data_IF_732710704830
#
_entry.id   IF_732710704830
#
_cell.length_a   1.000
_cell.length_b   1.000
_cell.length_c   1.000
_cell.angle_alpha   90.00
_cell.angle_beta   90.00
_cell.angle_gamma   90.00
#
_symmetry.space_group_name_H-M   'P 1'
#
loop_
_entity.id
_entity.type
_entity.pdbx_description
1 polymer ?
#
# COMPACT_ATOMS: atom_id res chain seq x y z
N UNK A 1 -7.10 -21.33 11.20
CA UNK A 1 -7.92 -20.81 10.99
C UNK A 1 -8.49 -20.03 12.56
N UNK A 2 -8.36 -19.14 12.92
CA UNK A 2 -9.02 -18.92 14.02
C UNK A 2 -10.16 -17.77 13.79
N UNK A 3 -11.10 -17.60 14.88
CA UNK A 3 -12.54 -17.15 14.96
C UNK A 3 -12.96 -16.38 16.27
N UNK A 4 -13.16 -15.66 16.36
CA UNK A 4 -13.38 -14.76 17.68
C UNK A 4 -14.45 -14.36 17.16
N UNK A 5 -15.38 -13.42 18.04
CA UNK A 5 -16.43 -12.71 17.79
C UNK A 5 -15.84 -11.10 18.89
N UNK A 6 -16.53 -10.23 18.85
CA UNK A 6 -16.16 -8.95 19.59
C UNK A 6 -14.98 -8.26 19.80
N UNK A 7 -14.14 -9.12 18.74
CA UNK A 7 -12.63 -8.73 18.73
C UNK A 7 -12.47 -7.41 18.59
N UNK A 8 -11.39 -6.80 19.26
CA UNK A 8 -10.73 -6.04 19.33
C UNK A 8 -9.19 -5.43 17.95
N UNK A 9 -9.75 -4.45 17.06
CA UNK A 9 -8.99 -4.29 16.21
C UNK A 9 -8.23 -2.78 16.23
N UNK A 10 -7.77 -2.48 17.83
CA UNK A 10 -6.98 -1.16 17.67
C UNK A 10 -5.36 -1.47 17.81
N UNK A 11 -5.03 -2.92 17.89
CA UNK A 11 -3.75 -3.45 17.56
C UNK A 11 -3.31 -3.67 16.29
N UNK A 12 -4.48 -4.08 15.64
CA UNK A 12 -4.52 -4.50 14.23
C UNK A 12 -4.48 -3.44 12.88
N UNK A 13 -4.18 -1.86 13.27
CA UNK A 13 -4.25 -0.85 13.06
C UNK A 13 -2.89 -0.30 12.67
N UNK A 14 -2.52 0.65 12.20
CA UNK A 14 -1.18 1.11 12.66
C UNK A 14 -1.08 2.55 13.14
N UNK A 15 -3.11 2.76 12.94
CA UNK A 15 -3.52 4.39 13.46
C UNK A 15 -3.91 4.08 15.19
N UNK A 16 -4.31 2.91 15.49
CA UNK A 16 -4.19 2.47 16.76
C UNK A 16 -6.13 3.21 17.32
N UNK A 17 -6.67 3.62 16.08
CA UNK A 17 -8.27 3.93 16.96
C UNK A 17 -8.83 2.79 17.26
N UNK A 18 -9.49 3.20 18.64
CA UNK A 18 -10.33 1.79 19.00
C UNK A 18 -11.74 1.05 18.05
N UNK A 19 -11.75 -0.19 18.26
CA UNK A 19 -13.17 -0.57 16.81
C UNK A 19 -12.87 -1.81 17.76
N UNK A 20 -14.26 -2.89 17.03
CA UNK A 20 -14.37 -3.58 16.89
C UNK A 20 -15.03 -4.60 16.18
N UNK A 21 -14.47 -5.72 15.70
CA UNK A 21 -14.99 -6.70 14.91
C UNK A 21 -16.37 -6.97 15.15
N UNK A 22 -17.31 -7.10 14.66
CA UNK A 22 -18.37 -8.08 15.22
C UNK A 22 -17.78 -9.96 15.07
N UNK A 23 -17.34 -10.23 13.83
CA UNK A 23 -16.80 -11.59 13.37
C UNK A 23 -15.68 -11.04 13.20
N UNK A 24 -14.37 -11.91 13.33
CA UNK A 24 -12.85 -12.12 13.38
C UNK A 24 -12.56 -13.04 12.60
N UNK A 25 -11.73 -13.66 11.69
CA UNK A 25 -11.42 -14.48 11.04
C UNK A 25 -9.79 -14.24 10.50
N UNK A 26 -8.86 -14.99 11.03
CA UNK A 26 -7.68 -15.37 10.51
C UNK A 26 -7.43 -16.34 9.64
N UNK A 27 -6.78 -16.13 8.26
CA UNK A 27 -6.51 -17.68 7.78
C UNK A 27 -5.03 -17.83 7.64
N UNK A 28 -3.94 -18.68 6.47
CA UNK A 28 -2.63 -19.05 6.69
C UNK A 28 -2.75 -19.54 4.96
N UNK A 29 -3.94 -19.97 4.51
CA UNK A 29 -4.04 -20.99 3.31
C UNK A 29 -5.35 -20.45 2.82
N UNK A 30 -5.23 -20.84 1.45
CA UNK A 30 -6.47 -20.79 0.72
C UNK A 30 -7.90 -21.87 1.09
N UNK A 31 -7.39 -23.00 1.46
CA UNK A 31 -8.38 -23.74 2.06
C UNK A 31 -8.75 -23.30 3.49
N UNK A 32 -8.28 -22.94 4.60
CA UNK A 32 -8.55 -21.88 5.18
C UNK A 32 -9.54 -21.03 5.31
N UNK A 33 -9.70 -20.38 4.28
CA UNK A 33 -10.31 -18.84 3.61
C UNK A 33 -11.16 -19.61 2.95
N UNK A 34 -11.43 -20.60 1.61
CA UNK A 34 -12.28 -21.66 1.59
C UNK A 34 -13.50 -22.05 2.54
N UNK A 35 -12.83 -22.35 3.37
CA UNK A 35 -13.65 -23.04 4.87
C UNK A 35 -14.47 -22.11 5.49
N UNK A 36 -14.01 -21.11 5.40
CA UNK A 36 -14.55 -19.51 6.17
C UNK A 36 -15.59 -19.09 5.31
N UNK A 37 -15.21 -19.03 3.85
CA UNK A 37 -16.39 -18.52 3.22
C UNK A 37 -17.59 -19.51 2.47
N UNK A 38 -17.55 -20.78 3.09
CA UNK A 38 -18.36 -21.65 2.87
C UNK A 38 -18.86 -21.74 3.97
N UNK A 39 -18.99 -21.11 5.26
CA UNK A 39 -20.06 -21.88 6.21
C UNK A 39 -21.15 -21.22 5.89
N UNK A 40 -22.22 -21.72 6.81
CA UNK A 40 -23.43 -22.04 6.75
C UNK A 40 -24.23 -20.31 6.82
N UNK A 41 -23.37 -20.04 7.64
CA UNK A 41 -23.81 -18.37 8.32
C UNK A 41 -22.65 -17.56 7.78
N UNK A 42 -22.26 -17.42 6.95
CA UNK A 42 -21.14 -16.38 6.49
C UNK A 42 -21.63 -15.45 5.51
N UNK A 43 -22.79 -15.79 4.29
CA UNK A 43 -23.33 -14.54 3.81
C UNK A 43 -24.56 -14.08 5.00
N UNK A 44 -25.32 -14.62 6.07
CA UNK A 44 -25.67 -13.64 6.98
C UNK A 44 -24.91 -13.01 7.57
N UNK A 45 -23.41 -13.32 8.37
CA UNK A 45 -22.87 -12.38 9.13
C UNK A 45 -22.22 -11.29 8.69
N UNK A 46 -21.98 -11.88 7.10
CA UNK A 46 -21.23 -10.46 6.01
C UNK A 46 -22.01 -9.27 5.73
N UNK A 47 -23.40 -9.52 6.32
CA UNK A 47 -25.01 -8.88 5.52
C UNK A 47 -24.42 -9.01 3.81
N UNK A 48 -24.93 -10.04 3.39
CA UNK A 48 -24.57 -10.63 2.03
C UNK A 48 -23.39 -9.95 1.67
N UNK A 49 -22.56 -10.12 1.81
CA UNK A 49 -21.09 -9.96 1.54
C UNK A 49 -20.88 -8.51 1.36
N UNK A 50 -21.68 -7.51 1.37
CA UNK A 50 -21.29 -5.90 2.02
C UNK A 50 -20.81 -5.55 3.27
N UNK A 51 -20.96 -6.39 3.91
CA UNK A 51 -19.59 -6.02 5.26
C UNK A 51 -18.65 -6.52 5.58
N UNK A 52 -17.37 -6.77 4.72
CA UNK A 52 -16.38 -7.69 4.88
C UNK A 52 -15.13 -6.73 4.59
N UNK A 53 -14.44 -6.76 5.70
CA UNK A 53 -13.11 -6.00 5.72
C UNK A 53 -12.15 -6.93 5.43
N UNK A 54 -11.22 -7.17 4.55
CA UNK A 54 -10.27 -7.83 4.53
C UNK A 54 -8.74 -6.92 5.07
N UNK A 55 -8.08 -7.43 6.03
CA UNK A 55 -7.38 -6.67 6.34
C UNK A 55 -5.88 -7.30 6.73
N UNK A 56 -5.14 -6.77 5.82
CA UNK A 56 -3.19 -7.01 6.24
C UNK A 56 -3.08 -6.15 7.49
N UNK A 57 -1.80 -5.45 7.26
CA UNK A 57 -1.04 -4.53 8.56
C UNK A 57 -1.96 -3.44 9.07
N UNK A 58 -3.27 -3.66 8.15
CA UNK A 58 -3.72 -2.15 8.57
C UNK A 58 -3.06 -0.68 8.52
N UNK A 59 -2.42 -0.30 7.99
CA UNK A 59 -1.32 0.59 7.76
C UNK A 59 -2.38 1.58 7.17
N UNK A 60 -3.34 1.64 6.06
CA UNK A 60 -3.63 2.43 5.48
C UNK A 60 -5.06 2.48 5.91
N UNK A 61 -5.33 2.45 7.11
CA UNK A 61 -6.61 2.02 7.43
C UNK A 61 -7.05 3.15 8.92
N UNK A 62 -7.98 3.98 8.71
CA UNK A 62 -8.79 4.59 9.81
C UNK A 62 -10.24 3.90 10.34
N UNK A 63 -10.19 3.52 11.30
CA UNK A 63 -11.81 2.58 11.87
C UNK A 63 -11.99 4.04 12.47
N UNK A 64 -13.74 4.39 11.75
CA UNK A 64 -14.51 5.41 12.36
C UNK A 64 -15.59 4.85 13.72
N UNK A 65 -14.90 3.67 14.21
CA UNK A 65 -15.93 3.01 14.79
C UNK A 65 -16.04 1.46 14.74
N UNK A 66 -16.79 0.85 15.06
CA UNK A 66 -16.84 -0.66 15.15
C UNK A 66 -17.17 -1.51 13.70
N UNK A 67 -16.41 -2.57 13.11
CA UNK A 67 -16.96 -3.21 12.23
C UNK A 67 -18.29 -4.51 12.20
N UNK A 68 -19.33 -4.00 11.88
CA UNK A 68 -20.61 -4.40 12.37
C UNK A 68 -21.10 -5.98 11.02
N UNK A 69 -19.58 -6.62 10.53
CA UNK A 69 -19.40 -7.56 10.05
C UNK A 69 -18.89 -8.32 9.90
N UNK A 70 -17.39 -8.96 9.13
CA UNK A 70 -16.63 -9.74 8.66
C UNK A 70 -15.17 -9.07 8.65
N UNK A 71 -14.46 -9.30 9.61
CA UNK A 71 -12.60 -9.12 9.40
C UNK A 71 -12.22 -10.24 9.40
N UNK A 72 -11.30 -10.19 8.02
CA UNK A 72 -10.75 -11.73 7.33
C UNK A 72 -9.14 -10.91 7.38
N UNK A 73 -8.54 -11.23 8.40
CA UNK A 73 -7.33 -11.47 8.73
C UNK A 73 -6.46 -12.53 7.84
N UNK A 74 -5.65 -11.55 6.36
CA UNK A 74 -4.87 -12.41 5.62
C UNK A 74 -3.52 -12.66 6.31
N UNK A 75 -3.36 -13.91 6.29
CA UNK A 75 -1.62 -14.70 7.02
C UNK A 75 -1.33 -15.37 6.05
N UNK A 76 -1.72 -15.42 4.81
CA UNK A 76 -1.16 -16.14 3.51
C UNK A 76 0.28 -15.82 3.60
N UNK A 77 1.78 -16.45 4.15
CA UNK A 77 2.84 -16.32 3.55
C UNK A 77 3.61 -17.06 3.00
N UNK A 78 4.69 -16.85 3.08
CA UNK A 78 5.06 -17.93 1.61
C UNK A 78 5.75 -16.92 0.49
N UNK A 79 6.71 -17.43 0.02
CA UNK A 79 7.86 -17.32 -1.25
C UNK A 79 8.05 -18.40 -2.19
N UNK A 80 7.64 -18.62 -3.89
CA UNK A 80 8.24 -19.78 -4.13
C UNK A 80 8.78 -19.17 -5.63
N UNK A 81 9.49 -19.74 -6.23
CA UNK A 81 10.43 -19.45 -7.63
C UNK A 81 9.08 -20.09 -8.39
N UNK A 82 8.51 -19.45 -9.63
CA UNK A 82 7.56 -20.11 -10.10
C UNK A 82 8.17 -20.03 -11.31
N UNK A 83 9.12 -19.72 -12.06
CA UNK A 83 9.89 -19.36 -13.39
C UNK A 83 11.19 -18.68 -13.27
N UNK A 84 12.25 -18.98 -14.19
CA UNK A 84 13.37 -18.26 -13.80
C UNK A 84 14.39 -17.92 -15.63
N UNK A 85 14.87 -17.18 -15.92
CA UNK A 85 15.77 -17.00 -16.91
C UNK A 85 17.15 -16.24 -16.59
N UNK A 86 17.86 -15.75 -17.72
CA UNK A 86 19.03 -15.16 -17.41
C UNK A 86 18.72 -13.99 -16.93
N UNK A 87 17.94 -13.82 -17.18
CA UNK A 87 17.67 -11.88 -17.16
C UNK A 87 16.33 -11.78 -15.94
N UNK A 88 15.54 -12.19 -16.01
CA UNK A 88 14.09 -12.02 -14.67
C UNK A 88 14.11 -13.20 -14.28
N UNK A 89 13.65 -13.22 -12.71
CA UNK A 89 13.41 -14.33 -11.70
C UNK A 89 11.47 -14.05 -11.59
N UNK A 90 10.42 -14.91 -11.79
CA UNK A 90 9.38 -14.73 -11.46
C UNK A 90 9.22 -15.48 -10.01
N UNK A 91 8.18 -14.81 -9.48
CA UNK A 91 7.91 -15.37 -8.29
C UNK A 91 6.53 -14.94 -7.57
N UNK A 92 5.61 -16.25 -6.87
CA UNK A 92 4.47 -16.14 -6.02
C UNK A 92 5.00 -16.10 -5.11
N UNK A 93 4.16 -14.79 -4.42
CA UNK A 93 4.23 -14.33 -2.56
C UNK A 93 2.75 -14.03 -2.45
N UNK A 94 2.98 -15.01 -1.17
CA UNK A 94 1.35 -15.04 -0.06
C UNK A 94 1.08 -13.70 0.02
N UNK A 95 0.00 -13.37 -0.04
CA UNK A 95 -0.43 -12.01 0.29
C UNK A 95 -0.60 -11.25 1.56
N UNK A 96 -0.14 -12.25 2.55
CA UNK A 96 -0.01 -11.68 4.40
C UNK A 96 1.24 -11.43 4.38
N UNK A 97 2.59 -11.94 3.62
CA UNK A 97 3.76 -11.76 3.71
C UNK A 97 4.34 -10.07 4.12
N UNK A 98 4.72 -9.82 4.47
CA UNK A 98 5.47 -8.27 4.85
C UNK A 98 5.38 -7.75 3.58
N UNK A 99 5.51 -6.51 3.12
CA UNK A 99 5.85 -5.60 1.68
C UNK A 99 7.43 -5.45 2.01
N UNK A 100 7.69 -5.07 2.87
CA UNK A 100 9.54 -4.40 3.15
C UNK A 100 10.08 -5.99 3.37
N UNK A 101 9.81 -7.03 3.73
CA UNK A 101 10.30 -8.40 3.86
C UNK A 101 10.38 -8.74 2.82
N UNK A 102 9.26 -8.85 1.85
CA UNK A 102 9.91 -9.12 -0.12
C UNK A 102 11.07 -8.45 -0.49
N UNK A 103 10.54 -6.95 -0.17
CA UNK A 103 11.96 -5.96 -0.67
C UNK A 103 13.26 -6.20 -0.30
N UNK A 104 13.45 -6.79 0.84
CA UNK A 104 14.36 -7.14 1.79
C UNK A 104 15.08 -7.89 1.13
N UNK A 105 14.27 -9.37 1.06
CA UNK A 105 14.32 -10.89 0.21
C UNK A 105 14.84 -10.51 -1.00
N UNK A 106 14.36 -9.61 -1.82
CA UNK A 106 14.86 -9.90 -3.56
C UNK A 106 16.43 -8.77 -3.33
N UNK A 107 16.24 -7.54 -2.40
CA UNK A 107 18.31 -7.33 -2.35
C UNK A 107 18.78 -8.16 -2.23
N UNK A 108 18.18 -9.12 -0.98
CA UNK A 108 19.79 -10.28 -0.63
C UNK A 108 19.97 -11.41 -1.91
N UNK A 109 18.83 -11.31 -2.24
CA UNK A 109 18.87 -12.23 -3.78
C UNK A 109 19.22 -11.61 -5.27
N UNK A 110 19.61 -10.26 -4.83
CA UNK A 110 20.12 -9.59 -6.30
C UNK A 110 18.85 -9.14 -6.93
N UNK A 111 17.38 -9.43 -6.89
CA UNK A 111 16.36 -8.84 -7.67
C UNK A 111 16.02 -7.72 -7.62
N UNK A 112 16.33 -6.75 -8.44
CA UNK A 112 15.69 -5.79 -9.00
C UNK A 112 14.38 -5.43 -9.63
N UNK A 113 14.03 -3.98 -8.88
CA UNK A 113 12.84 -3.90 -9.90
C UNK A 113 11.49 -3.39 -8.71
N UNK A 114 12.27 -3.62 -7.13
CA UNK A 114 10.85 -3.31 -5.81
C UNK A 114 12.16 -2.24 -4.89
N UNK A 115 13.44 -1.85 -5.31
CA UNK A 115 14.48 -1.18 -3.92
C UNK A 115 13.10 0.00 -3.86
N UNK A 116 13.34 0.83 -4.61
CA UNK A 116 12.35 2.12 -4.39
C UNK A 116 11.01 2.48 -3.60
N UNK A 117 10.15 0.89 -3.86
CA UNK A 117 9.26 0.54 -2.46
C UNK A 117 9.90 0.14 -1.54
N UNK A 118 10.76 0.25 -0.73
CA UNK A 118 11.43 0.18 0.47
C UNK A 118 10.56 0.36 1.25
N UNK A 119 10.46 -0.20 3.01
CA UNK A 119 9.70 0.66 3.97
C UNK A 119 8.13 1.05 3.64
N UNK A 120 7.98 0.65 2.48
CA UNK A 120 5.97 0.96 1.89
C UNK A 120 5.56 0.33 3.05
N UNK A 121 4.68 0.49 4.37
CA UNK A 121 4.10 -0.67 5.12
C UNK A 121 2.70 -1.27 4.23
N UNK A 122 2.61 -2.50 4.91
CA UNK A 122 1.72 -3.08 4.34
C UNK A 122 1.83 -4.43 4.22
N UNK A 123 1.17 -5.31 3.30
CA UNK A 123 1.24 -6.73 3.23
C UNK A 123 1.46 -6.90 1.78
N UNK A 124 1.90 -8.15 1.17
CA UNK A 124 1.87 -8.23 -0.45
C UNK A 124 0.42 -7.96 -0.98
N UNK A 125 -0.60 -8.70 -0.47
CA UNK A 125 -1.89 -8.89 -1.01
C UNK A 125 -2.61 -6.96 -1.02
N UNK A 126 -2.25 -6.18 0.23
CA UNK A 126 -2.98 -4.86 0.05
C UNK A 126 -2.54 -4.16 -1.03
N UNK A 127 -0.77 -4.46 -1.57
CA UNK A 127 -0.24 -3.46 -2.75
C UNK A 127 -0.93 -3.54 -4.17
N UNK A 128 -1.46 -3.97 -4.09
CA UNK A 128 -2.05 -3.95 -5.87
C UNK A 128 -3.60 -3.33 -5.67
N UNK A 129 -4.29 -3.46 -4.19
CA UNK A 129 -5.50 -2.69 -4.35
C UNK A 129 -5.55 -1.21 -4.36
N UNK A 130 -3.97 -0.46 -4.21
CA UNK A 130 -4.03 0.93 -4.66
C UNK A 130 -2.55 1.44 -5.38
N UNK A 131 -2.38 0.12 -6.50
CA UNK A 131 -0.82 0.20 -6.90
C UNK A 131 -0.07 0.99 -6.33
N UNK A 132 0.24 0.57 -4.67
CA UNK A 132 1.21 0.97 -4.39
C UNK A 132 2.72 1.42 -5.35
N UNK A 133 3.44 2.58 -4.94
CA UNK A 133 4.03 3.39 -5.59
C UNK A 133 5.07 4.25 -4.93
N UNK A 134 6.27 4.54 -5.48
CA UNK A 134 7.20 5.73 -4.62
C UNK A 134 8.24 5.82 -5.12
N UNK A 135 9.04 6.99 -5.05
CA UNK A 135 10.13 7.34 -5.75
C UNK A 135 10.22 6.60 -7.19
N UNK A 136 9.21 6.89 -7.80
CA UNK A 136 9.25 6.46 -9.52
C UNK A 136 8.97 5.28 -9.99
N UNK A 137 8.68 4.58 -9.18
CA UNK A 137 8.38 2.77 -9.24
C UNK A 137 6.73 2.83 -8.68
N UNK A 138 6.07 2.08 -9.66
CA UNK A 138 4.79 1.55 -9.30
C UNK A 138 5.07 -0.51 -8.83
N UNK A 139 4.14 -0.47 -8.43
CA UNK A 139 3.86 -1.96 -8.12
C UNK A 139 3.50 -2.60 -9.51
N UNK A 140 2.33 -1.61 -11.03
CA UNK A 140 2.12 -2.55 -11.68
C UNK A 140 3.63 -2.54 -12.40
N UNK A 141 4.64 -2.13 -12.66
CA UNK A 141 5.89 -2.15 -13.09
C UNK A 141 6.39 -3.29 -13.03
N UNK A 142 6.44 -4.00 -11.99
CA UNK A 142 7.03 -5.55 -11.59
C UNK A 142 5.80 -6.53 -11.54
N UNK A 143 4.73 -6.53 -11.80
CA UNK A 143 3.29 -7.01 -11.29
C UNK A 143 3.01 -7.86 -12.52
N UNK A 144 2.92 -9.35 -12.12
CA UNK A 144 2.43 -10.57 -13.55
C UNK A 144 1.28 -10.76 -13.32
N UNK A 145 0.19 -10.97 -12.03
CA UNK A 145 -0.52 -11.80 -12.07
C UNK A 145 -0.80 -11.50 -10.39
N UNK A 146 -2.13 -12.01 -9.86
CA UNK A 146 -2.37 -12.38 -8.60
C UNK A 146 -3.57 -13.52 -8.53
N UNK A 147 -3.64 -14.27 -7.50
CA UNK A 147 -5.00 -14.85 -7.24
C UNK A 147 -6.15 -14.28 -6.29
N UNK A 148 -7.39 -14.37 -6.60
CA UNK A 148 -8.39 -13.79 -5.52
C UNK A 148 -9.43 -14.77 -5.38
N UNK A 149 -10.19 -14.81 -4.61
CA UNK A 149 -11.59 -14.90 -4.10
C UNK A 149 -12.62 -13.85 -4.74
N UNK A 150 -13.64 -13.95 -5.28
CA UNK A 150 -14.54 -13.29 -5.26
C UNK A 150 -15.79 -13.95 -4.88
N UNK A 151 -16.26 -12.98 -3.09
CA UNK A 151 -17.57 -13.12 -2.57
C UNK A 151 -18.56 -13.78 -3.05
N UNK A 152 -19.18 -12.41 -3.84
CA UNK A 152 -20.32 -12.71 -4.34
C UNK A 152 -20.98 -13.60 -5.70
N UNK A 153 -19.97 -13.88 -6.35
CA UNK A 153 -19.31 -14.73 -7.58
C UNK A 153 -18.97 -16.07 -6.49
N UNK A 154 -18.53 -16.32 -5.75
CA UNK A 154 -18.15 -17.88 -4.70
C UNK A 154 -17.38 -18.66 -5.84
N UNK A 155 -16.07 -17.87 -6.19
CA UNK A 155 -15.06 -18.23 -7.05
C UNK A 155 -13.95 -17.60 -7.08
N UNK A 156 -12.65 -18.42 -7.33
CA UNK A 156 -11.47 -17.87 -8.02
C UNK A 156 -11.46 -17.94 -9.23
N UNK A 157 -10.17 -16.42 -9.16
CA UNK A 157 -10.00 -15.52 -10.37
C UNK A 157 -8.30 -15.56 -10.49
N UNK A 158 -7.72 -15.83 -11.48
CA UNK A 158 -6.39 -15.33 -11.70
C UNK A 158 -6.39 -14.13 -12.67
N UNK A 159 -5.87 -12.96 -12.00
CA UNK A 159 -6.41 -12.18 -12.45
C UNK A 159 -4.51 -11.42 -12.99
N UNK A 160 -4.86 -10.99 -15.15
CA UNK A 160 -3.37 -10.62 -15.34
C UNK A 160 -3.36 -8.72 -14.66
N UNK A 161 -2.26 -8.03 -15.28
CA UNK A 161 -2.05 -6.90 -14.95
C UNK A 161 -3.20 -5.80 -16.10
N UNK A 162 -3.74 -6.34 -16.97
CA UNK A 162 -5.07 -5.20 -17.61
C UNK A 162 -6.54 -5.65 -16.53
N UNK A 163 -6.27 -6.56 -16.31
CA UNK A 163 -7.30 -7.09 -15.12
C UNK A 163 -7.70 -6.25 -14.15
N UNK A 164 -6.56 -6.16 -13.35
CA UNK A 164 -6.03 -5.25 -12.64
C UNK A 164 -6.37 -3.77 -12.48
N UNK A 165 -6.60 -3.10 -13.99
CA UNK A 165 -6.88 -1.94 -14.20
C UNK A 165 -6.19 -1.07 -13.34
N UNK A 166 -4.64 -1.16 -13.17
CA UNK A 166 -3.99 -0.45 -12.42
C UNK A 166 -4.11 1.26 -12.80
N UNK A 167 -3.95 2.50 -11.94
CA UNK A 167 -3.62 3.73 -12.48
C UNK A 167 -2.84 4.19 -11.02
N UNK A 168 -2.92 5.74 -10.77
CA UNK A 168 -2.48 6.65 -9.75
C UNK A 168 -2.77 5.87 -8.49
N UNK A 169 -2.51 5.59 -7.72
CA UNK A 169 -3.18 4.74 -6.35
C UNK A 169 -4.62 4.38 -6.43
N UNK A 170 -5.03 3.55 -7.72
CA UNK A 170 -6.09 3.31 -8.00
C UNK A 170 -5.87 1.64 -8.57
N UNK A 171 -6.70 0.90 -8.77
CA UNK A 171 -7.59 -0.35 -9.44
C UNK A 171 -8.62 -0.74 -9.30
N UNK A 172 -8.86 -1.83 -10.01
CA UNK A 172 -10.71 -2.41 -9.60
C UNK A 172 -10.83 -2.77 -8.48
N UNK A 173 -9.79 -3.04 -7.60
CA UNK A 173 -10.04 -3.11 -5.98
C UNK A 173 -10.48 -1.99 -5.19
N UNK A 174 -10.13 -1.08 -5.75
CA UNK A 174 -11.18 0.35 -5.57
C UNK A 174 -12.30 0.40 -6.30
N UNK A 175 -12.24 -0.10 -7.17
CA UNK A 175 -13.89 0.24 -7.94
C UNK A 175 -15.21 -0.77 -8.37
N UNK A 176 -14.67 -1.21 -9.20
CA UNK A 176 -16.26 -2.24 -9.61
C UNK A 176 -15.98 -3.58 -8.64
N UNK A 177 -14.79 -3.76 -8.12
CA UNK A 177 -14.28 -4.94 -7.00
C UNK A 177 -14.09 -4.50 -5.72
N UNK A 178 -14.53 -3.66 -4.84
CA UNK A 178 -14.22 -2.63 -3.91
C UNK A 178 -15.08 -4.12 -3.12
N UNK A 179 -14.36 -4.32 -1.85
CA UNK A 179 -14.79 -4.94 -0.71
C UNK A 179 -15.31 -6.51 -1.61
N UNK A 180 -15.18 -6.70 -2.67
CA UNK A 180 -15.71 -8.02 -3.30
C UNK A 180 -14.84 -9.07 -2.95
N UNK A 181 -13.77 -8.92 -3.03
CA UNK A 181 -12.12 -9.93 -3.13
C UNK A 181 -11.40 -10.11 -2.29
N UNK A 182 -10.72 -10.91 -2.15
CA UNK A 182 -9.73 -11.29 -1.08
C UNK A 182 -8.78 -11.92 -1.97
N UNK A 183 -7.74 -11.22 -2.02
CA UNK A 183 -6.12 -11.15 -2.64
C UNK A 183 -5.04 -12.65 -1.57
N UNK A 184 -5.08 -13.78 -2.54
CA UNK A 184 -4.43 -14.76 -1.59
C UNK A 184 -2.93 -14.98 -2.47
N UNK A 185 -2.48 -14.51 -3.29
CA UNK A 185 -1.38 -14.56 -3.80
C UNK A 185 -1.28 -13.58 -4.99
N UNK A 186 0.53 -13.13 -4.91
CA UNK A 186 0.24 -12.34 -6.26
C UNK A 186 2.22 -12.74 -6.47
N UNK A 187 2.15 -12.59 -8.10
CA UNK A 187 2.96 -12.80 -9.03
C UNK A 187 3.47 -11.86 -9.23
N UNK A 188 5.44 -11.92 -9.16
CA UNK A 188 5.88 -10.69 -9.64
C UNK A 188 7.25 -10.95 -10.68
N UNK A 189 7.53 -10.01 -11.74
CA UNK A 189 8.76 -10.51 -12.83
C UNK A 189 9.80 -9.46 -12.16
N UNK A 190 10.93 -9.88 -11.74
CA UNK A 190 11.95 -9.12 -11.08
C UNK A 190 13.24 -9.29 -12.00
N UNK A 191 14.38 -8.29 -12.40
CA UNK A 191 15.04 -8.77 -12.56
C UNK A 191 16.19 -8.75 -12.32
N UNK A 192 17.48 -9.88 -13.03
CA UNK A 192 18.54 -10.16 -12.30
C UNK A 192 19.75 -8.76 -12.83
N UNK A 193 19.33 -8.33 -13.86
CA UNK A 193 19.82 -7.56 -14.50
C UNK A 193 19.35 -5.75 -14.27
N UNK A 194 19.87 -5.19 -13.19
CA UNK A 194 19.16 -3.90 -12.52
C UNK A 194 19.35 -3.19 -13.46
N UNK A 195 17.52 -2.33 -14.08
CA UNK A 195 18.03 -0.73 -14.41
C UNK A 195 17.49 0.16 -13.18
N UNK A 196 18.52 0.75 -12.45
CA UNK A 196 18.06 1.29 -11.41
C UNK A 196 17.28 2.85 -11.86
N UNK A 197 16.42 2.85 -11.31
CA UNK A 197 15.56 4.11 -10.86
C UNK A 197 15.86 4.99 -10.40
N UNK A 198 16.93 6.56 -10.28
CA UNK A 198 17.48 6.93 -9.44
C UNK A 198 17.55 8.27 -9.42
N UNK A 199 16.63 8.76 -10.48
CA UNK A 199 15.80 10.20 -11.47
C UNK A 199 14.97 10.93 -10.79
N UNK A 200 14.44 10.48 -9.45
CA UNK A 200 13.81 11.06 -8.47
C UNK A 200 14.54 12.09 -7.66
N UNK A 201 14.81 13.26 -7.54
CA UNK A 201 15.95 14.17 -6.96
C UNK A 201 16.13 13.94 -5.48
N UNK A 202 15.15 13.31 -4.71
CA UNK A 202 15.50 13.08 -3.35
C UNK A 202 16.29 12.05 -3.11
N UNK A 203 16.03 10.70 -3.76
CA UNK A 203 17.60 9.56 -4.24
C UNK A 203 18.64 10.19 -5.28
N UNK A 204 19.15 10.92 -5.48
CA UNK A 204 19.83 11.05 -6.14
C UNK A 204 21.05 12.44 -5.03
N UNK A 205 20.11 13.39 -4.31
CA UNK A 205 20.49 14.06 -3.22
C UNK A 205 21.21 12.91 -1.75
N UNK A 206 20.31 11.92 -1.84
CA UNK A 206 20.83 11.19 -0.69
C UNK A 206 21.86 10.58 -1.09
N UNK A 207 22.01 9.58 -2.35
CA UNK A 207 22.99 9.07 -2.92
C UNK A 207 24.25 9.73 -2.83
N UNK A 208 24.23 10.96 -3.05
CA UNK A 208 25.03 12.00 -2.73
C UNK A 208 25.91 11.96 -1.84
N UNK A 209 24.93 12.42 -0.53
CA UNK A 209 25.45 12.56 0.87
C UNK A 209 25.91 11.02 1.59
N UNK A 210 25.63 9.75 1.05
CA UNK A 210 26.05 8.74 1.20
C UNK A 210 27.59 8.44 0.48
N UNK A 211 27.89 9.50 -0.53
CA UNK A 211 29.15 9.43 -1.00
C UNK A 211 29.27 8.31 -2.27
N UNK A 212 28.04 7.86 -2.43
CA UNK A 212 27.66 6.71 -3.39
C UNK A 212 27.93 7.33 -5.18
N UNK A 213 28.58 6.83 -5.83
CA UNK A 213 28.61 7.17 -7.27
C UNK A 213 28.30 6.43 -8.51
N UNK A 214 28.15 4.85 -7.92
CA UNK A 214 27.93 4.13 -9.05
C UNK A 214 26.69 3.27 -8.17
N UNK A 215 25.63 3.42 -7.80
CA UNK A 215 24.80 2.92 -6.82
C UNK A 215 24.28 1.52 -7.21
N UNK A 216 24.29 0.14 -6.32
CA UNK A 216 23.66 -1.17 -6.71
C UNK A 216 22.05 -0.60 -5.98
N UNK A 217 21.10 -1.98 -6.25
CA UNK A 217 19.53 -1.89 -5.45
C UNK A 217 19.87 -1.91 -4.27
N UNK A 218 20.63 -2.20 -3.56
CA UNK A 218 21.08 -2.19 -2.23
C UNK A 218 21.67 -0.85 -1.13
N UNK A 219 22.03 0.12 -2.18
CA UNK A 219 22.15 1.41 -2.04
C UNK A 219 20.81 2.54 -2.66
N UNK A 220 20.47 1.94 -3.73
CA UNK A 220 18.79 2.88 -3.71
C UNK A 220 18.08 2.21 -2.94
N UNK A 221 17.91 0.98 -2.37
CA UNK A 221 17.16 0.79 -1.02
C UNK A 221 17.79 1.55 0.22
N UNK A 222 18.40 1.37 0.42
CA UNK A 222 19.22 2.16 2.17
C UNK A 222 18.96 4.25 1.85
N UNK A 223 19.08 4.64 0.66
CA UNK A 223 18.70 6.11 0.29
C UNK A 223 17.22 6.01 0.61
N UNK A 224 16.12 5.23 0.17
CA UNK A 224 15.06 5.02 0.00
C UNK A 224 14.43 4.71 1.44
N UNK A 225 15.42 3.90 1.80
CA UNK A 225 14.79 3.63 3.80
C UNK A 225 15.51 5.00 4.53
N UNK A 226 16.32 6.04 4.11
CA UNK A 226 16.81 7.07 4.66
C UNK A 226 16.02 8.19 4.70
N UNK A 227 15.52 8.46 3.26
CA UNK A 227 14.57 9.54 2.90
C UNK A 227 13.17 9.28 4.37
N UNK A 228 12.81 8.08 3.72
CA UNK A 228 11.45 7.58 4.68
C UNK A 228 11.67 7.92 6.50
N UNK A 229 12.46 7.23 6.77
CA UNK A 229 12.81 7.40 8.08
C UNK A 229 13.13 8.98 8.72
N UNK A 230 13.83 9.52 7.57
CA UNK A 230 13.80 10.99 8.08
C UNK A 230 12.11 12.07 7.67
N UNK A 231 11.27 11.68 6.99
CA UNK A 231 9.78 12.12 7.09
C UNK A 231 8.89 11.71 7.32
N UNK A 232 9.03 10.44 7.52
CA UNK A 232 7.70 9.42 7.65
C UNK A 232 7.98 8.66 9.53
N UNK A 233 6.87 8.93 10.50
CA UNK A 233 7.49 8.19 11.44
C UNK A 233 6.73 7.20 11.61
N UNK A 234 7.84 5.72 12.51
CA UNK A 234 7.28 4.56 12.59
C UNK A 234 6.14 4.71 13.02
N UNK A 235 5.25 3.62 12.49
CA UNK A 235 3.79 3.76 13.47
C UNK A 235 3.69 3.12 14.77
N UNK A 236 4.74 2.22 15.09
CA UNK A 236 4.44 1.66 16.48
C UNK A 236 5.23 2.63 18.24
N UNK A 237 5.79 3.68 17.25
CA UNK A 237 6.45 4.91 17.87
C UNK A 237 5.16 6.21 18.06
N UNK A 238 4.99 6.55 17.23
CA UNK A 238 3.68 7.34 16.38
C UNK A 238 2.87 6.50 15.84
N UNK A 239 1.56 6.60 16.03
CA UNK A 239 0.73 5.52 15.58
C UNK A 239 0.06 6.58 13.79
N UNK A 240 -0.12 6.38 12.86
CA UNK A 240 -0.22 6.78 12.08
C UNK A 240 -0.83 5.84 10.68
N UNK A 241 -1.64 6.09 9.65
CA UNK A 241 -2.04 5.70 8.76
C UNK A 241 -1.23 6.22 7.29
N UNK A 242 0.17 6.36 7.24
CA UNK A 242 0.44 7.27 6.13
C UNK A 242 0.72 7.95 5.94
N UNK A 243 0.64 8.58 4.10
CA UNK A 243 0.45 9.64 3.71
C UNK A 243 -1.44 9.76 3.79
N UNK A 244 -2.36 10.82 4.09
CA UNK A 244 -3.82 10.51 3.91
C UNK A 244 -4.43 11.04 2.71
N UNK A 245 -3.49 12.11 2.90
CA UNK A 245 -4.01 12.57 0.91
C UNK A 245 -3.43 12.11 -0.21
N UNK A 246 -3.87 12.01 -1.25
CA UNK A 246 -3.11 11.96 -2.53
C UNK A 246 -3.27 13.33 -3.20
N UNK A 247 -2.01 13.35 -3.95
CA UNK A 247 -1.91 14.72 -4.77
C UNK A 247 -3.21 14.92 -5.68
N UNK A 248 -4.09 15.78 -5.76
CA UNK A 248 -4.97 15.93 -6.52
C UNK A 248 -4.65 16.56 -8.03
N UNK A 249 -5.43 16.13 -9.09
CA UNK A 249 -5.40 16.73 -10.05
C UNK A 249 -6.12 17.33 -10.68
N UNK A 250 -5.99 18.52 -11.25
CA UNK A 250 -6.98 19.86 -10.74
C UNK A 250 -6.92 20.10 -13.07
N UNK A 251 -7.99 20.91 -13.10
CA UNK A 251 -7.66 21.56 -14.76
C UNK A 251 -6.77 22.55 -14.97
N UNK A 252 -6.80 23.32 -16.39
CA UNK A 252 -5.59 23.80 -16.86
C UNK A 252 -6.13 25.56 -16.10
N UNK A 253 -7.75 25.65 -15.87
CA UNK A 253 -8.36 26.57 -15.36
C UNK A 253 -7.85 26.75 -13.96
N UNK A 254 -8.39 25.90 -13.10
CA UNK A 254 -7.96 25.59 -12.03
C UNK A 254 -6.25 26.13 -11.74
N UNK A 255 -5.82 25.80 -12.43
CA UNK A 255 -4.19 25.77 -12.24
C UNK A 255 -3.71 27.58 -12.03
N UNK A 256 -3.93 27.84 -13.41
CA UNK A 256 -3.93 29.65 -13.89
C UNK A 256 -4.82 30.25 -12.69
N UNK A 257 -5.71 29.77 -11.83
CA UNK A 257 -6.82 30.82 -11.38
C UNK A 257 -5.22 30.91 -9.74
N UNK A 258 -4.94 29.61 -9.19
CA UNK A 258 -4.22 29.30 -8.28
C UNK A 258 -2.88 29.92 -8.00
N UNK A 259 -2.29 29.99 -9.39
CA UNK A 259 -1.28 31.00 -9.82
C UNK A 259 -1.09 32.51 -9.70
N UNK A 260 -2.25 32.44 -9.48
CA UNK A 260 -2.06 34.21 -9.27
C UNK A 260 -1.99 34.06 -8.21
N UNK A 261 -2.07 33.79 -7.27
CA UNK A 261 -1.82 33.59 -5.65
C UNK A 261 -0.85 32.63 -5.24
N UNK A 262 -0.44 32.38 -6.17
CA UNK A 262 0.75 31.22 -5.68
C UNK A 262 1.20 31.00 -7.02
N UNK A 263 2.42 31.84 -7.26
CA UNK A 263 3.56 31.67 -8.17
C UNK A 263 4.24 30.65 -8.40
N UNK A 264 4.73 30.33 -7.25
CA UNK A 264 5.81 28.87 -6.94
C UNK A 264 4.72 27.90 -6.66
N UNK A 265 3.27 27.77 -7.16
CA UNK A 265 2.91 26.47 -6.77
C UNK A 265 3.69 25.13 -7.77
N UNK A 266 4.02 24.37 -7.13
CA UNK A 266 4.46 23.18 -7.73
C UNK A 266 3.98 22.29 -8.69
N UNK A 267 4.18 21.68 -9.75
CA UNK A 267 3.24 20.36 -10.35
C UNK A 267 3.74 19.71 -10.95
N UNK A 268 3.02 18.99 -11.61
CA UNK A 268 3.51 17.93 -12.75
C UNK A 268 2.26 18.22 -13.61
N UNK A 269 2.64 18.34 -14.80
CA UNK A 269 1.98 18.53 -16.36
C UNK A 269 1.59 16.81 -16.64
N UNK A 270 0.34 16.85 -16.71
CA UNK A 270 -0.11 15.58 -17.12
C UNK A 270 -0.97 16.11 -18.46
N UNK A 271 -1.60 14.86 -19.27
CA UNK A 271 -1.93 15.18 -20.40
C UNK A 271 -3.69 16.47 -20.34
N UNK A 272 -4.20 16.11 -19.16
CA UNK A 272 -5.46 16.60 -18.90
C UNK A 272 -5.64 17.30 -17.34
N UNK A 273 -4.59 18.34 -17.45
CA UNK A 273 -5.03 18.77 -16.37
C UNK A 273 -3.17 18.83 -15.63
N UNK A 274 -3.01 19.40 -14.60
CA UNK A 274 -1.81 19.37 -13.50
C UNK A 274 -2.09 18.90 -12.31
N UNK A 275 -1.52 18.05 -11.62
CA UNK A 275 -1.29 17.38 -10.74
C UNK A 275 0.20 18.29 -9.82
N UNK A 276 -0.83 18.84 -8.32
CA UNK A 276 -0.30 19.45 -7.29
C UNK A 276 0.11 18.58 -6.52
N UNK A 277 1.41 18.82 -5.74
CA UNK A 277 1.47 17.78 -4.08
C UNK A 277 0.67 18.27 -3.06
N UNK A 278 0.10 17.61 -2.95
CA UNK A 278 -0.79 17.56 -1.54
C UNK A 278 -0.10 18.33 -0.11
N UNK A 279 0.96 17.27 -0.21
CA UNK A 279 2.33 18.05 0.67
C UNK A 279 2.25 19.10 1.09
N UNK A 280 2.03 20.13 -0.25
CA UNK A 280 2.72 21.38 -0.20
C UNK A 280 1.71 22.40 0.22
N UNK A 281 0.20 21.77 -0.17
CA UNK A 281 -1.29 22.06 -0.08
C UNK A 281 -1.27 22.49 1.14
N UNK A 282 -1.35 21.54 1.78
CA UNK A 282 -1.56 21.06 3.56
C UNK A 282 -0.56 22.61 4.23
N UNK A 283 0.86 22.38 3.41
CA UNK A 283 1.99 23.29 4.35
C UNK A 283 1.15 24.74 3.93
N UNK A 284 0.75 25.16 2.99
CA UNK A 284 0.04 26.27 2.37
C UNK A 284 -1.29 26.85 3.48
N UNK A 285 -1.68 25.83 3.93
CA UNK A 285 -3.05 25.71 4.82
C UNK A 285 -2.65 25.70 6.49
N UNK A 286 -1.46 25.76 6.73
CA UNK A 286 -0.58 25.84 7.56
C UNK A 286 -0.97 24.30 8.89
N UNK A 287 -0.98 23.50 7.85
CA UNK A 287 -1.32 21.87 8.44
C UNK A 287 -0.38 20.93 9.25
N UNK A 288 1.44 21.38 8.98
CA UNK A 288 2.39 21.06 9.52
C UNK A 288 2.29 21.21 10.78
N UNK A 289 2.29 20.31 11.17
CA UNK A 289 2.51 20.24 13.06
C UNK A 289 1.47 20.84 13.28
N UNK A 290 0.69 20.69 12.71
CA UNK A 290 -1.29 21.76 13.80
C UNK A 290 -1.15 20.10 14.27
N UNK A 291 -2.17 20.25 15.82
CA UNK A 291 -2.69 19.58 16.48
C UNK A 291 -3.70 19.70 17.20
N UNK A 292 -4.96 19.12 17.37
CA UNK A 292 -6.27 19.16 18.13
C UNK A 292 -6.22 17.74 18.75
N UNK A 293 -6.23 17.90 20.20
CA UNK A 293 -6.37 16.53 21.35
C UNK A 293 -4.99 15.82 21.06
N UNK A 294 -5.33 14.67 20.98
CA UNK A 294 -4.71 13.58 20.54
C UNK A 294 -4.32 13.08 18.98
N UNK A 295 -4.92 14.36 18.48
CA UNK A 295 -4.39 13.94 17.00
C UNK A 295 -3.68 15.11 16.21
N UNK A 296 -3.24 14.77 14.37
CA UNK A 296 -2.84 15.99 14.53
C UNK A 296 -1.88 15.90 13.09
N UNK A 297 -1.39 16.58 12.62
CA UNK A 297 -0.66 16.21 11.04
C UNK A 297 1.01 16.36 11.94
N UNK A 298 1.75 15.35 11.59
CA UNK A 298 3.39 15.03 12.24
C UNK A 298 4.05 16.40 11.57
N UNK A 299 4.81 16.95 12.08
CA UNK A 299 5.52 17.90 12.59
C UNK A 299 6.66 18.08 10.90
N UNK A 300 7.16 16.33 10.34
CA UNK A 300 8.03 17.01 9.16
C UNK A 300 7.47 16.34 7.75
N UNK A 301 6.12 15.74 8.21
CA UNK A 301 5.71 15.54 7.06
C UNK A 301 3.97 15.93 7.04
N UNK A 302 3.42 17.00 6.61
CA UNK A 302 1.99 17.43 6.73
C UNK A 302 1.06 16.55 6.08
N UNK A 303 1.33 15.83 5.44
CA UNK A 303 0.59 14.34 4.97
C UNK A 303 0.19 13.28 5.95
N UNK A 304 0.99 13.09 7.03
CA UNK A 304 0.77 11.83 7.45
C UNK A 304 -0.11 12.68 8.89
N UNK A 305 -1.10 12.07 9.05
CA UNK A 305 -1.78 12.20 10.27
C UNK A 305 -1.52 11.51 11.75
N UNK A 306 -1.16 11.76 12.67
CA UNK A 306 -0.67 10.87 13.64
C UNK A 306 -2.25 10.80 14.90
N UNK A 307 -1.77 10.14 15.68
CA UNK A 307 -2.77 9.51 16.68
C UNK A 307 -1.82 9.33 17.84
N UNK A 308 -1.66 10.50 19.13
CA UNK A 308 -1.13 10.66 20.28
C UNK A 308 -1.54 10.03 21.05
#
# INVERSE_FOLDING_TARGET
>A
MEYSQHFSLQHFTTFKTPGFASHFFSFKNEAELTSIVQRNDFERISNHYKDILVLGKGSNLLLLGDVNGVVLKNEINGLKITDESTDDIFIEVGAGMDWHHLVLHALENGWAGIENLALIPGTVGAAPVQNIGAYGVELRDVFQSLRCWHFEENKWYQLGLDDCQFGYRDSIFKRGWKNKTVITSVQFKLSKNAILNTEYGAITSELGKMGVLKPTILEVAKAVMNIRNSKIPNPDLVPNAGSFFKNPTITDKQYEYLKIDYPEIPYYKLPDGYKIPAGWLLEKANGRGYSEGRVGCYEKQALILINT
#
